data_IF_437337496535
#
_entry.id   IF_437337496535
#
_cell.length_a   1.000
_cell.length_b   1.000
_cell.length_c   1.000
_cell.angle_alpha   90.00
_cell.angle_beta   90.00
_cell.angle_gamma   90.00
#
_symmetry.space_group_name_H-M   'P 1'
#
loop_
_entity.id
_entity.type
_entity.pdbx_description
1 polymer ?
#
# COMPACT_ATOMS: atom_id res chain seq x y z
N UNK A 1 -20.20 -0.45 -25.64
CA UNK A 1 -21.34 0.50 -26.01
C UNK A 1 -19.98 1.54 -25.89
N UNK A 2 -20.76 2.50 -26.38
CA UNK A 2 -19.79 4.38 -26.62
C UNK A 2 -20.07 5.41 -25.41
N UNK A 3 -19.33 5.75 -24.89
CA UNK A 3 -19.49 6.68 -23.40
C UNK A 3 -18.63 7.51 -23.44
N UNK A 4 -19.45 8.49 -22.95
CA UNK A 4 -18.53 9.92 -23.00
C UNK A 4 -18.17 10.26 -21.72
N UNK A 5 -16.83 10.06 -21.44
CA UNK A 5 -16.24 10.50 -19.74
C UNK A 5 -15.78 11.88 -19.48
N UNK A 6 -15.81 12.56 -18.65
CA UNK A 6 -14.73 13.74 -18.23
C UNK A 6 -13.13 12.85 -17.81
N UNK A 7 -12.50 13.61 -17.89
CA UNK A 7 -10.71 12.69 -17.58
C UNK A 7 -9.81 13.94 -18.03
N UNK A 8 -9.49 14.35 -16.66
CA UNK A 8 -7.78 15.30 -17.15
C UNK A 8 -6.69 14.82 -18.46
N UNK A 9 -6.57 16.20 -18.78
CA UNK A 9 -6.16 15.93 -20.15
C UNK A 9 -4.35 15.31 -19.94
N UNK A 10 -3.90 15.29 -18.51
CA UNK A 10 -2.78 14.52 -18.21
C UNK A 10 -2.55 12.89 -18.10
N UNK A 11 -3.94 12.92 -17.24
CA UNK A 11 -4.42 11.22 -17.48
C UNK A 11 -4.65 10.72 -18.30
N UNK A 12 -5.55 11.32 -19.77
CA UNK A 12 -5.11 11.12 -20.94
C UNK A 12 -4.33 11.12 -21.84
N UNK A 13 -3.25 11.73 -21.80
CA UNK A 13 -2.27 11.51 -22.13
C UNK A 13 -1.15 10.53 -22.11
N UNK A 14 -1.50 10.34 -20.53
CA UNK A 14 -0.35 8.83 -19.70
C UNK A 14 -1.43 7.93 -20.56
N UNK A 15 -2.43 7.56 -20.41
CA UNK A 15 -3.03 6.49 -20.89
C UNK A 15 -2.94 5.95 -22.43
N UNK A 16 -2.83 7.16 -22.94
CA UNK A 16 -2.21 7.50 -24.72
C UNK A 16 -1.00 6.75 -24.77
N UNK A 17 0.30 7.42 -24.01
CA UNK A 17 1.51 6.63 -24.35
C UNK A 17 1.51 5.38 -23.97
N UNK A 18 0.70 4.81 -22.52
CA UNK A 18 0.84 3.61 -22.19
C UNK A 18 0.09 2.95 -23.69
N UNK A 19 -1.17 2.89 -23.94
CA UNK A 19 -1.38 2.33 -25.21
C UNK A 19 -0.94 1.94 -26.30
N UNK A 20 0.15 2.92 -26.54
CA UNK A 20 0.65 3.03 -27.55
C UNK A 20 2.46 1.99 -27.61
N UNK A 21 3.01 2.65 -26.22
CA UNK A 21 4.21 1.56 -26.11
C UNK A 21 3.56 -0.18 -25.51
N UNK A 22 2.20 -0.80 -25.22
CA UNK A 22 1.96 -1.69 -25.13
C UNK A 22 1.16 -2.06 -26.46
N UNK A 23 1.05 -1.35 -27.60
CA UNK A 23 0.61 -2.21 -29.13
C UNK A 23 -1.10 -2.58 -28.83
N UNK A 24 -1.60 -1.58 -28.20
CA UNK A 24 -3.02 -1.98 -27.65
C UNK A 24 -3.99 -0.64 -27.84
N UNK A 25 -5.18 -0.77 -28.06
CA UNK A 25 -6.25 0.21 -28.57
C UNK A 25 -6.35 0.97 -27.12
N UNK A 26 -6.44 2.12 -27.06
CA UNK A 26 -6.91 3.25 -25.57
C UNK A 26 -8.62 2.53 -24.99
N UNK A 27 -9.30 1.91 -25.68
CA UNK A 27 -10.04 1.36 -25.05
C UNK A 27 -9.61 0.52 -24.42
N UNK A 28 -8.76 -0.52 -24.22
CA UNK A 28 -8.39 -1.44 -23.75
C UNK A 28 -7.83 -0.88 -22.30
N UNK A 29 -7.18 -0.14 -22.11
CA UNK A 29 -6.44 0.58 -21.38
C UNK A 29 -7.44 0.89 -20.17
N UNK A 30 -8.85 1.89 -20.73
CA UNK A 30 -9.58 2.13 -20.10
C UNK A 30 -10.53 0.91 -19.46
N UNK A 31 -11.27 -0.35 -20.01
CA UNK A 31 -11.45 -0.98 -19.26
C UNK A 31 -10.72 -1.84 -18.85
N UNK A 32 -9.39 -2.33 -18.89
CA UNK A 32 -8.74 -2.99 -17.78
C UNK A 32 -8.85 -2.13 -16.78
N UNK A 33 -8.59 -1.07 -16.88
CA UNK A 33 -8.45 0.19 -15.37
C UNK A 33 -10.04 -0.56 -15.03
N UNK A 34 -11.43 -0.26 -15.35
CA UNK A 34 -12.18 -0.19 -15.02
C UNK A 34 -12.42 -1.31 -14.43
N UNK A 35 -12.45 -2.43 -14.68
CA UNK A 35 -12.08 -3.87 -14.38
C UNK A 35 -11.81 -4.19 -13.17
N UNK A 36 -10.19 -3.37 -12.89
CA UNK A 36 -9.30 -3.51 -11.68
C UNK A 36 -9.56 -3.32 -10.77
N UNK A 37 -10.87 -1.99 -10.57
CA UNK A 37 -11.33 -0.79 -9.72
C UNK A 37 -12.84 -1.90 -9.32
N UNK A 38 -13.18 -2.49 -10.12
CA UNK A 38 -14.61 -3.84 -9.86
C UNK A 38 -14.14 -4.41 -9.57
N UNK A 39 -13.22 -5.17 -9.30
CA UNK A 39 -12.42 -6.25 -9.09
C UNK A 39 -11.89 -6.38 -7.73
N UNK A 40 -11.51 -5.01 -7.37
CA UNK A 40 -10.81 -4.28 -6.37
C UNK A 40 -11.54 -5.28 -5.02
N UNK A 41 -11.87 -5.84 -4.29
CA UNK A 41 -12.08 -5.93 -3.19
C UNK A 41 -11.73 -5.26 -2.15
N UNK A 42 -12.12 -4.11 -1.57
CA UNK A 42 -11.94 -3.84 -0.09
C UNK A 42 -11.15 -4.49 0.98
N UNK A 43 -10.02 -4.59 0.92
CA UNK A 43 -9.52 -5.55 1.96
C UNK A 43 -9.38 -4.69 2.74
N UNK A 44 -10.08 -4.56 3.85
CA UNK A 44 -9.84 -4.11 5.33
C UNK A 44 -8.35 -4.67 5.40
N UNK A 45 -7.29 -3.23 5.55
CA UNK A 45 -6.29 -3.39 6.49
C UNK A 45 -6.21 -4.29 7.97
N UNK A 46 -6.17 -6.19 8.15
CA UNK A 46 -6.06 -6.27 9.23
C UNK A 46 -4.51 -6.02 9.49
N UNK A 47 -4.07 -5.79 10.60
CA UNK A 47 -3.21 -5.12 11.23
C UNK A 47 -1.81 -6.49 11.86
N UNK A 48 -1.32 -7.03 11.24
CA UNK A 48 -0.46 -8.34 11.48
C UNK A 48 0.11 -8.04 13.17
N UNK A 49 -0.42 -9.34 13.89
CA UNK A 49 0.28 -9.24 15.08
C UNK A 49 2.04 -9.31 14.81
N UNK A 50 2.34 -8.47 15.11
CA UNK A 50 3.85 -8.14 15.32
C UNK A 50 4.38 -7.93 16.97
N UNK A 51 3.50 -8.12 18.04
CA UNK A 51 3.84 -7.96 19.66
C UNK A 51 5.09 -8.14 20.09
N UNK A 52 5.67 -8.20 20.48
CA UNK A 52 6.80 -8.67 21.34
C UNK A 52 7.04 -8.99 22.75
N UNK A 53 7.30 -10.25 23.05
CA UNK A 53 6.77 -10.31 24.49
C UNK A 53 6.07 -11.07 24.94
N UNK A 54 5.43 -11.85 25.64
CA UNK A 54 4.33 -12.72 26.36
C UNK A 54 3.22 -11.70 27.10
N UNK A 55 1.98 -11.33 26.44
CA UNK A 55 1.31 -11.17 26.94
C UNK A 55 0.47 -11.16 28.48
N UNK A 56 0.71 -9.83 29.63
CA UNK A 56 0.03 -10.45 30.55
C UNK A 56 1.35 -11.02 31.29
N UNK A 57 2.73 -10.74 30.98
CA UNK A 57 3.75 -11.25 31.79
C UNK A 57 4.29 -9.92 32.07
N UNK A 58 5.56 -10.43 33.43
CA UNK A 58 6.07 -8.53 34.03
C UNK A 58 6.66 -7.92 32.65
N UNK A 59 6.88 -6.78 32.44
CA UNK A 59 7.64 -5.91 32.13
C UNK A 59 8.74 -5.84 31.93
N UNK A 60 9.84 -6.13 31.63
CA UNK A 60 11.18 -6.50 32.19
C UNK A 60 11.52 -4.88 32.23
N UNK A 61 10.79 -3.85 30.93
CA UNK A 61 11.39 -2.68 30.69
C UNK A 61 11.23 -1.71 32.14
N UNK A 62 10.25 -2.24 32.88
CA UNK A 62 9.80 -1.19 34.14
C UNK A 62 10.93 -0.86 35.40
N UNK A 63 11.73 -1.90 35.64
CA UNK A 63 12.77 -1.72 36.24
C UNK A 63 14.28 -0.95 35.31
N UNK A 64 14.21 -0.94 34.18
CA UNK A 64 15.15 -0.52 33.48
C UNK A 64 15.72 0.86 33.40
N UNK A 65 16.68 1.67 33.93
CA UNK A 65 16.39 2.91 33.79
C UNK A 65 16.80 3.51 31.71
N UNK A 66 16.54 4.75 31.80
CA UNK A 66 16.67 5.09 30.39
C UNK A 66 17.80 4.69 29.52
N UNK A 67 19.12 4.65 30.26
CA UNK A 67 20.27 4.07 29.14
C UNK A 67 20.67 2.84 29.23
N UNK A 68 19.82 1.87 30.36
CA UNK A 68 19.50 0.40 29.86
C UNK A 68 18.83 0.29 28.61
N UNK A 69 17.64 1.00 28.70
CA UNK A 69 16.70 0.67 27.64
C UNK A 69 17.17 1.33 26.36
N UNK A 70 17.94 1.87 26.37
CA UNK A 70 18.33 2.61 24.41
C UNK A 70 19.71 1.56 24.85
N UNK A 71 20.46 1.26 25.46
CA UNK A 71 21.53 0.09 25.09
C UNK A 71 21.32 -1.42 24.30
N UNK A 72 19.84 -1.57 25.16
CA UNK A 72 19.21 -2.66 24.11
C UNK A 72 18.48 -2.78 23.06
N UNK A 73 18.04 -1.32 22.60
CA UNK A 73 17.58 -1.01 21.40
C UNK A 73 18.52 -0.95 20.43
N UNK A 74 19.46 -0.20 20.70
CA UNK A 74 20.86 -0.30 19.58
C UNK A 74 21.66 -1.19 19.98
N UNK A 75 22.07 -2.05 20.49
CA UNK A 75 23.00 -2.54 20.96
C UNK A 75 24.43 -2.29 21.44
N UNK A 76 25.11 -2.40 22.60
CA UNK A 76 26.30 -1.68 23.05
C UNK A 76 27.62 -1.67 21.70
N UNK A 77 27.75 -0.60 21.24
CA UNK A 77 28.83 -0.52 20.61
C UNK A 77 29.95 -0.38 20.96
#
# INVERSE_FOLDING_TARGET
>A
MKTTIEISDALLDRARRHARRTGRPLRAVVEEGLRAVLEEKRVQYTLPDRSVGKAGAPNPLISMSWQDVRDEIYGRR
#
